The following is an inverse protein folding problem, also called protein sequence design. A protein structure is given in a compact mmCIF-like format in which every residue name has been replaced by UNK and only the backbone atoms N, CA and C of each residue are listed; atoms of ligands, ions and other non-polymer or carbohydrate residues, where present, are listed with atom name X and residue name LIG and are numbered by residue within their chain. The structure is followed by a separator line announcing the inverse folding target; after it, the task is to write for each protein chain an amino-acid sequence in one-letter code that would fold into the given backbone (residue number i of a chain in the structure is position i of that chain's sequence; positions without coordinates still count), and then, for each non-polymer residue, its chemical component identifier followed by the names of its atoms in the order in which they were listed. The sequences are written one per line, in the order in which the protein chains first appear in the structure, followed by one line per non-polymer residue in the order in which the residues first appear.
data_IF_789323589021
#
_entry.id   IF_789323589021
#
_cell.length_a   1.000
_cell.length_b   1.000
_cell.length_c   1.000
_cell.angle_alpha   90.00
_cell.angle_beta   90.00
_cell.angle_gamma   90.00
#
_symmetry.space_group_name_H-M   'P 1'
#
loop_
_entity.id
_entity.type
_entity.pdbx_description
1 polymer ?
#
# COMPACT_ATOMS: atom_id res chain seq x y z
N UNK A 1 -11.51 4.12 -10.97
CA UNK A 1 -11.39 3.23 -12.08
C UNK A 1 -10.22 2.25 -11.56
N UNK A 2 -10.33 1.16 -11.95
CA UNK A 2 -9.32 0.03 -11.43
C UNK A 2 -8.86 -0.04 -13.06
N UNK A 3 -7.00 -0.13 -12.52
CA UNK A 3 -6.02 -0.45 -13.75
C UNK A 3 -5.37 -1.73 -12.75
N UNK A 4 -5.95 -2.43 -13.73
CA UNK A 4 -5.64 -3.79 -13.21
C UNK A 4 -3.60 -4.24 -13.87
N UNK A 5 -3.87 -3.69 -14.89
CA UNK A 5 -1.80 -3.83 -15.39
C UNK A 5 -1.11 -3.28 -14.25
N UNK A 6 -1.59 -1.93 -13.96
CA UNK A 6 -0.49 -1.55 -13.42
C UNK A 6 -0.51 -1.61 -12.11
N UNK A 7 -1.45 -2.35 -11.32
CA UNK A 7 -1.23 -3.19 -9.80
C UNK A 7 -0.85 -4.07 -10.08
N UNK A 8 -0.93 -4.66 -11.32
CA UNK A 8 0.03 -6.20 -11.04
C UNK A 8 1.30 -5.70 -11.46
N UNK A 9 1.67 -4.72 -12.10
CA UNK A 9 2.65 -4.18 -12.17
C UNK A 9 3.45 -3.98 -10.44
N UNK A 10 2.85 -3.38 -9.91
CA UNK A 10 2.87 -2.71 -8.66
C UNK A 10 3.35 -4.27 -7.84
N UNK A 11 1.86 -4.94 -7.86
CA UNK A 11 2.60 -5.96 -6.84
C UNK A 11 3.38 -7.00 -6.90
N UNK A 12 3.58 -6.90 -8.31
CA UNK A 12 4.56 -7.97 -8.77
C UNK A 12 6.41 -7.60 -8.30
N UNK A 13 6.69 -6.29 -8.24
CA UNK A 13 7.69 -5.53 -8.33
C UNK A 13 7.76 -5.62 -6.32
N UNK A 14 6.48 -5.51 -5.90
CA UNK A 14 6.66 -5.01 -4.51
C UNK A 14 6.59 -6.31 -3.60
N UNK A 15 6.15 -7.74 -4.31
CA UNK A 15 6.88 -8.69 -4.05
C UNK A 15 8.45 -8.74 -4.34
N UNK A 16 9.00 -8.57 -5.43
CA UNK A 16 10.24 -8.52 -5.68
C UNK A 16 10.99 -7.81 -4.73
N UNK A 17 10.59 -6.68 -4.23
CA UNK A 17 10.90 -5.84 -3.12
C UNK A 17 11.81 -6.48 -1.74
N UNK A 18 9.70 -6.43 -1.38
CA UNK A 18 10.25 -7.14 0.30
C UNK A 18 10.75 -9.28 -0.14
N UNK A 19 11.28 -9.32 -1.02
CA UNK A 19 11.97 -10.59 -0.80
C UNK A 19 13.56 -10.40 -0.67
N UNK A 20 13.60 -8.78 -1.25
CA UNK A 20 15.22 -8.07 -1.43
C UNK A 20 15.71 -8.80 -2.80
N UNK A 21 14.76 -9.35 -3.79
CA UNK A 21 15.56 -9.56 -5.13
C UNK A 21 15.81 -8.05 -5.65
N UNK A 22 14.94 -7.26 -5.44
CA UNK A 22 15.22 -5.73 -6.30
C UNK A 22 15.92 -4.88 -5.23
N UNK A 23 16.49 -3.94 -5.49
CA UNK A 23 16.72 -2.22 -4.80
C UNK A 23 15.80 -1.72 -4.56
N UNK A 24 16.24 -1.14 -4.07
CA UNK A 24 14.41 0.10 -3.83
C UNK A 24 14.81 1.24 -4.71
N UNK A 25 16.20 1.45 -5.27
CA UNK A 25 16.01 2.13 -6.54
C UNK A 25 15.20 1.46 -8.19
N UNK A 26 15.37 0.42 -8.60
CA UNK A 26 14.77 -0.95 -9.20
C UNK A 26 13.32 -0.73 -9.13
N UNK A 27 12.98 -0.47 -7.50
CA UNK A 27 11.40 -0.94 -7.59
C UNK A 27 10.92 0.66 -8.04
N UNK A 28 11.49 1.77 -7.85
CA UNK A 28 10.80 3.22 -7.75
C UNK A 28 10.89 3.02 -9.69
N UNK A 29 12.34 3.22 -10.10
CA UNK A 29 12.16 2.81 -11.56
C UNK A 29 11.17 2.24 -12.49
N UNK A 30 11.16 1.09 -11.93
CA UNK A 30 9.71 0.06 -12.56
C UNK A 30 8.10 0.85 -11.60
N UNK A 31 8.08 1.67 -10.96
CA UNK A 31 6.78 1.74 -10.48
C UNK A 31 6.48 3.48 -10.53
N UNK A 32 7.01 4.21 -10.24
CA UNK A 32 6.96 5.90 -10.35
C UNK A 32 6.13 5.81 -11.93
N UNK A 33 6.90 5.57 -12.84
CA UNK A 33 6.67 5.75 -13.69
C UNK A 33 5.15 6.01 -14.30
N UNK A 34 4.33 5.31 -13.44
CA UNK A 34 3.21 4.65 -14.04
C UNK A 34 2.20 5.36 -13.88
N UNK A 35 1.72 6.00 -15.18
CA UNK A 35 0.50 6.97 -15.59
C UNK A 35 -0.70 6.33 -15.09
N UNK A 36 -1.28 6.55 -14.15
CA UNK A 36 -2.54 5.93 -13.62
C UNK A 36 -3.63 6.68 -13.17
N UNK A 37 -4.82 6.82 -12.78
CA UNK A 37 -5.91 7.21 -12.38
C UNK A 37 -6.20 6.57 -11.03
N UNK A 38 -5.63 5.22 -11.20
CA UNK A 38 -6.07 4.16 -9.85
C UNK A 38 -5.63 5.06 -8.46
N UNK A 39 -5.99 5.48 -7.94
CA UNK A 39 -6.12 5.97 -6.43
C UNK A 39 -4.93 4.62 -5.34
N UNK A 40 -5.50 3.85 -5.76
CA UNK A 40 -5.23 2.55 -4.79
C UNK A 40 -3.86 2.64 -5.11
N UNK A 41 -2.99 2.64 -6.24
CA UNK A 41 -1.43 2.66 -6.30
C UNK A 41 -0.80 3.76 -5.96
N UNK A 42 -1.17 4.79 -6.17
CA UNK A 42 -0.72 5.82 -5.78
C UNK A 42 -0.45 6.15 -3.72
N UNK A 43 -1.78 5.55 -3.28
CA UNK A 43 -1.63 5.68 -2.23
C UNK A 43 -0.32 4.58 -1.00
N UNK A 44 -0.98 3.41 -2.33
CA UNK A 44 -0.11 2.06 -1.73
C UNK A 44 1.52 2.55 -2.19
N UNK A 45 1.98 3.24 -3.19
CA UNK A 45 3.43 3.75 -2.94
C UNK A 45 3.85 4.32 -2.34
N UNK A 46 3.07 5.98 -1.72
CA UNK A 46 3.31 6.40 -0.52
C UNK A 46 3.60 5.67 0.66
N UNK A 47 2.85 4.25 0.70
CA UNK A 47 3.07 3.78 2.23
C UNK A 47 4.23 2.93 1.64
N UNK A 48 4.72 2.65 0.94
CA UNK A 48 5.52 1.33 0.39
C UNK A 48 7.03 2.26 0.55
N UNK A 49 7.31 3.70 0.19
CA UNK A 49 8.23 3.90 -0.07
C UNK A 49 8.51 4.52 1.73
N UNK A 50 7.88 4.44 2.81
CA UNK A 50 8.26 4.12 3.70
C UNK A 50 9.30 2.91 4.06
N UNK A 51 9.18 2.16 3.62
CA UNK A 51 10.00 0.84 4.56
C UNK A 51 11.61 1.24 3.94
N UNK A 52 11.87 1.82 3.22
CA UNK A 52 13.11 1.71 2.73
C UNK A 52 13.52 3.34 3.05
N UNK A 53 14.89 3.35 2.60
CA UNK A 53 16.09 4.36 3.12
C UNK A 53 16.33 5.40 1.40
N UNK A 54 15.49 6.28 1.21
CA UNK A 54 15.68 6.62 -0.52
C UNK A 54 16.97 7.75 -0.77
N UNK A 55 17.74 8.03 0.36
CA UNK A 55 19.06 8.47 -0.17
C UNK A 55 20.02 7.51 -0.48
N UNK A 56 20.05 6.19 -0.65
CA UNK A 56 20.74 5.50 -1.69
C UNK A 56 20.14 4.28 -1.61
N UNK A 57 21.07 3.81 -3.03
CA UNK A 57 20.66 1.99 -3.17
C UNK A 57 20.53 1.32 -2.70
N UNK A 58 19.89 0.21 -2.20
CA UNK A 58 20.39 -0.90 -0.99
C UNK A 58 18.74 -2.13 -1.26
N UNK A 59 18.99 -3.24 -1.38
CA UNK A 59 18.10 -3.97 -0.69
C UNK A 59 17.49 -3.85 0.45
N UNK A 60 16.28 -4.35 0.58
CA UNK A 60 15.51 -4.04 2.00
C UNK A 60 15.91 -5.42 2.61
N UNK A 61 16.36 -4.81 3.82
CA UNK A 61 16.57 -5.98 5.36
C UNK A 61 15.60 -6.74 5.58
N UNK A 62 15.14 -8.25 4.93
CA UNK A 62 14.53 -8.89 5.07
C UNK A 62 14.73 -9.44 6.49
N UNK A 63 15.42 -9.47 7.16
CA UNK A 63 16.16 -10.17 8.55
C UNK A 63 15.20 -9.06 9.56
N UNK A 64 14.86 -7.66 9.12
CA UNK A 64 14.04 -6.51 9.86
C UNK A 64 12.89 -6.46 10.14
N UNK A 65 12.17 -7.60 9.00
CA UNK A 65 10.76 -7.73 9.07
C UNK A 65 10.30 -8.43 10.14
N UNK A 66 9.52 -7.68 10.93
CA UNK A 66 8.36 -8.95 11.99
C UNK A 66 7.53 -9.29 11.08
N UNK A 67 7.13 -10.54 11.38
CA UNK A 67 5.77 -11.84 11.24
C UNK A 67 4.56 -10.57 10.70
N UNK A 68 4.41 -9.77 11.54
CA UNK A 68 3.02 -8.98 10.84
C UNK A 68 3.31 -7.94 9.88
N UNK A 69 4.83 -7.43 10.10
CA UNK A 69 4.90 -6.58 8.73
C UNK A 69 4.73 -8.06 7.05
N UNK A 70 5.16 -8.73 7.50
CA UNK A 70 4.92 -9.30 5.92
C UNK A 70 3.53 -9.71 5.55
N UNK A 71 2.70 -10.32 6.88
CA UNK A 71 0.96 -10.24 6.75
C UNK A 71 0.49 -8.89 6.04
N UNK A 72 1.22 -7.86 6.59
CA UNK A 72 0.81 -6.32 6.24
C UNK A 72 1.29 -6.20 4.51
N UNK A 73 2.13 -6.64 4.25
CA UNK A 73 3.04 -6.49 2.85
C UNK A 73 2.10 -7.37 1.75
N UNK A 74 1.84 -8.79 2.32
CA UNK A 74 0.91 -9.66 1.61
C UNK A 74 -0.65 -9.59 1.53
N UNK A 75 -0.82 -8.42 2.66
CA UNK A 75 -2.61 -8.25 2.31
C UNK A 75 -2.54 -6.77 1.10
N UNK A 76 -1.57 -5.96 0.90
CA UNK A 76 -1.73 -4.97 0.36
C UNK A 76 -1.40 -5.67 -1.50
N UNK A 77 -0.24 -7.22 -1.54
CA UNK A 77 -0.14 -7.84 -2.58
C UNK A 77 -1.97 -8.09 -3.26
N UNK A 78 -2.69 -8.78 -1.80
CA UNK A 78 -3.36 -9.60 -1.86
C UNK A 78 -4.91 -8.17 -2.78
N UNK A 79 -4.79 -7.09 -1.61
CA UNK A 79 -5.61 -6.16 -2.59
C UNK A 79 -5.48 -5.79 -3.91
N UNK A 80 -4.13 -5.38 -4.62
CA UNK A 80 -3.81 -4.93 -5.67
C UNK A 80 -3.84 -6.07 -7.04
N UNK A 81 -3.97 -7.86 -6.41
CA UNK A 81 -4.75 -8.47 -6.88
C UNK A 81 -5.94 -8.92 -7.19
N UNK A 82 -7.11 -8.60 -6.33
CA UNK A 82 -8.08 -8.49 -5.59
C UNK A 82 -9.24 -7.82 -6.89
N UNK A 83 -8.78 -6.45 -7.65
CA UNK A 83 -9.81 -6.20 -8.54
C UNK A 83 -10.74 -5.04 -7.92
N UNK A 84 -10.68 -5.48 -6.85
CA UNK A 84 -11.59 -4.59 -5.69
C UNK A 84 -11.76 -3.21 -5.88
N UNK A 85 -12.78 -2.20 -6.38
CA UNK A 85 -12.41 -0.57 -5.92
C UNK A 85 -12.00 -0.20 -4.86
N UNK A 86 -11.00 0.66 -4.97
CA UNK A 86 -10.31 1.30 -3.79
C UNK A 86 -11.49 2.71 -3.76
N UNK A 87 -11.95 2.82 -2.36
CA UNK A 87 -13.21 3.29 -1.74
C UNK A 87 -12.86 4.20 -0.39
N UNK A 88 -11.66 4.23 -0.50
CA UNK A 88 -10.94 5.50 0.91
C UNK A 88 -11.08 6.86 -0.23
N UNK A 89 -11.48 7.19 1.57
CA UNK A 89 -11.18 9.28 0.58
C UNK A 89 -10.13 9.09 0.13
N UNK A 90 -10.16 10.32 -0.73
CA UNK A 90 -8.79 11.85 -0.75
C UNK A 90 -8.03 11.74 0.78
N UNK A 91 -7.45 11.17 1.03
CA UNK A 91 -6.82 11.21 2.34
C UNK A 91 -5.52 11.74 1.93
N UNK A 92 -5.18 13.31 2.85
CA UNK A 92 -3.93 13.93 2.94
C UNK A 92 -2.84 13.28 4.01
N UNK A 93 -3.13 11.75 4.72
CA UNK A 93 -3.50 11.80 5.67
C UNK A 93 -1.94 10.68 5.56
N UNK A 94 -1.62 9.92 4.47
CA UNK A 94 -0.44 9.64 4.50
C UNK A 94 1.19 10.44 4.10
N UNK A 95 0.13 11.42 3.43
CA UNK A 95 1.86 12.64 4.18
C UNK A 95 2.33 12.74 4.93
N UNK A 96 3.84 12.44 4.84
CA UNK A 96 4.52 12.86 5.82
C UNK A 96 4.67 13.87 6.31
N UNK A 97 4.18 14.70 6.13
CA UNK A 97 4.51 16.09 6.28
C UNK A 97 3.17 15.94 7.74
N UNK A 98 1.82 15.30 7.18
CA UNK A 98 0.78 15.47 8.19
C UNK A 98 1.27 14.71 9.67
N UNK A 99 1.79 13.21 9.00
CA UNK A 99 2.21 12.65 10.62
C UNK A 99 3.42 13.02 11.13
N UNK A 100 4.25 14.23 10.57
CA UNK A 100 5.23 15.02 11.19
C UNK A 100 4.91 16.16 12.31
N UNK A 101 3.68 16.80 11.85
CA UNK A 101 3.16 17.96 12.01
C UNK A 101 1.79 17.50 13.51
N UNK A 102 1.00 16.37 13.10
CA UNK A 102 0.00 15.74 14.07
C UNK A 102 0.78 15.36 15.64
N UNK A 103 2.27 15.27 15.60
CA UNK A 103 3.10 14.93 16.65
C UNK A 103 3.17 16.20 17.31
N UNK A 104 3.58 17.63 16.83
CA UNK A 104 4.68 18.36 16.89
C UNK A 104 3.33 20.03 17.30
N UNK A 105 2.66 20.50 16.62
CA UNK A 105 1.79 21.55 16.83
C UNK A 105 0.70 21.48 16.02
N UNK A 106 -0.64 22.10 16.84
CA UNK A 106 -1.65 22.99 16.16
C UNK A 106 -2.27 23.44 15.15
N UNK A 107 -2.35 22.11 14.46
CA UNK A 107 -3.71 22.68 12.91
C UNK A 107 -4.63 22.20 12.63
N UNK A 108 -5.16 22.13 14.37
CA UNK A 108 -6.57 20.91 14.73
C UNK A 108 -7.85 20.63 14.07
N UNK A 109 -7.97 21.67 13.16
CA UNK A 109 -9.50 21.54 12.65
C UNK A 109 -9.49 21.13 11.81
N UNK A 110 -9.00 21.71 10.29
CA UNK A 110 -9.02 21.21 8.82
C UNK A 110 -8.58 19.67 8.99
N UNK A 111 -7.67 19.28 9.87
CA UNK A 111 -7.23 17.81 9.72
C UNK A 111 -8.25 16.95 10.22
N UNK A 112 -8.77 17.66 11.28
CA UNK A 112 -9.68 16.61 12.20
C UNK A 112 -11.29 16.36 11.43
N UNK A 113 -11.68 16.85 10.24
CA UNK A 113 -12.83 16.42 9.81
C UNK A 113 -12.12 15.33 8.56
N UNK A 114 -10.75 15.76 7.90
CA UNK A 114 -10.77 14.45 6.85
C UNK A 114 -9.96 13.36 7.62
N UNK A 115 -9.74 13.22 9.03
CA UNK A 115 -9.33 12.36 9.97
C UNK A 115 -10.50 11.47 10.42
N UNK A 116 -11.46 12.20 10.27
CA UNK A 116 -13.21 11.86 10.51
C UNK A 116 -13.94 10.88 9.78
N UNK A 117 -13.30 11.79 8.37
CA UNK A 117 -14.21 11.30 7.23
C UNK A 117 -13.30 9.40 6.99
N UNK A 118 -11.89 9.46 7.04
CA UNK A 118 -11.29 8.56 6.77
C UNK A 118 -11.65 7.25 7.72
N UNK A 119 -11.57 7.40 8.88
CA UNK A 119 -11.55 6.68 9.75
C UNK A 119 -13.82 6.16 10.15
N UNK A 120 -14.05 7.37 9.54
CA UNK A 120 -15.64 6.75 9.20
C UNK A 120 -15.88 5.86 7.75
N UNK A 121 -15.08 5.86 7.50
CA UNK A 121 -14.99 5.42 5.31
C UNK A 121 -15.13 3.81 5.90
N UNK A 122 -14.31 3.35 7.00
CA UNK A 122 -13.84 1.84 6.58
C UNK A 122 -13.15 1.51 8.10
N UNK A 123 -12.41 0.23 8.10
CA UNK A 123 -11.66 0.07 9.28
C UNK A 123 -10.74 -0.41 9.12
N UNK A 124 -9.27 0.26 9.81
CA UNK A 124 -8.04 1.03 9.23
C UNK A 124 -7.17 -0.18 9.41
N UNK A 125 -7.94 -1.04 10.32
CA UNK A 125 -6.59 -2.45 10.49
C UNK A 125 -6.79 -3.79 9.53
N UNK A 126 -7.88 -3.15 8.38
CA UNK A 126 -7.68 -4.04 6.96
C UNK A 126 -7.25 -3.02 5.41
N UNK A 127 -6.88 -2.02 5.91
CA UNK A 127 -6.25 -1.25 4.85
C UNK A 127 -5.49 -1.87 4.04
N UNK A 128 -5.14 -2.11 2.67
CA UNK A 128 -6.44 -0.94 1.58
C UNK A 128 -7.58 -1.48 1.45
N UNK A 129 -8.18 -2.83 2.22
CA UNK A 129 -9.03 -3.32 1.80
C UNK A 129 -10.56 -1.91 2.61
N UNK A 130 -11.15 -1.76 2.77
CA UNK A 130 -12.19 -1.38 3.42
C UNK A 130 -12.97 -1.52 5.09
N UNK A 131 -13.01 -2.99 4.87
CA UNK A 131 -13.48 -3.44 6.05
C UNK A 131 -13.51 -5.18 5.64
N UNK A 132 -13.44 -6.01 6.96
CA UNK A 132 -13.29 -7.51 6.75
C UNK A 132 -14.10 -8.05 6.18
N UNK A 133 -14.87 -7.89 5.35
CA UNK A 133 -15.65 -8.57 4.54
C UNK A 133 -15.15 -8.44 3.38
N UNK A 134 -14.44 -7.03 2.62
CA UNK A 134 -13.76 -7.06 1.47
C UNK A 134 -12.37 -8.41 1.20
N UNK A 135 -11.85 -8.27 2.77
CA UNK A 135 -10.42 -9.12 2.78
C UNK A 135 -11.22 -10.30 2.60
N UNK A 136 -11.67 -11.25 3.77
CA UNK A 136 -12.30 -11.97 3.31
C UNK A 136 -12.43 -12.48 2.21
N UNK A 137 -13.08 -12.13 1.34
CA UNK A 137 -13.24 -12.10 -0.09
C UNK A 137 -12.30 -11.94 -0.86
N UNK A 138 -11.61 -11.19 -0.78
CA UNK A 138 -10.57 -11.34 -1.42
C UNK A 138 -9.41 -12.43 -1.37
N UNK A 139 -9.58 -13.49 -0.38
CA UNK A 139 -8.45 -14.42 0.23
C UNK A 139 -9.45 -15.52 0.00
N UNK A 140 -10.47 -15.66 -0.69
CA UNK A 140 -11.31 -16.52 -1.13
C UNK A 140 -10.72 -16.83 -2.67
N UNK A 141 -9.74 -16.15 -3.34
CA UNK A 141 -9.31 -15.84 -4.33
C UNK A 141 -8.42 -15.34 -4.77
N UNK A 142 -7.12 -15.98 -4.26
CA UNK A 142 -5.82 -15.50 -3.84
C UNK A 142 -4.93 -15.57 -5.43
N UNK A 143 -5.05 -14.71 -6.53
CA UNK A 143 -4.33 -15.50 -7.56
C UNK A 143 -2.89 -15.62 -7.53
N UNK A 144 -2.13 -15.27 -6.50
CA UNK A 144 -0.82 -15.51 -6.25
C UNK A 144 -0.37 -16.86 -5.36
N UNK A 145 -1.66 -17.36 -4.50
CA UNK A 145 -1.90 -18.31 -3.63
C UNK A 145 -2.46 -19.53 -4.29
N UNK A 146 -3.35 -19.41 -5.13
CA UNK A 146 -4.15 -20.76 -6.01
C UNK A 146 -2.93 -20.87 -6.23
N UNK A 147 -2.17 -22.30 -5.66
CA UNK A 147 -1.09 -23.31 -6.14
C UNK A 147 -0.93 -23.48 -7.89
N UNK A 148 -1.64 -23.05 -8.81
CA UNK A 148 -1.67 -23.01 -9.94
C UNK A 148 -0.68 -21.94 -10.55
N UNK A 149 0.73 -22.11 -10.43
CA UNK A 149 1.73 -21.81 -11.19
C UNK A 149 1.69 -22.81 -12.43
N UNK A 150 0.99 -21.34 -13.81
CA UNK A 150 1.27 -21.50 -14.94
C UNK A 150 1.82 -20.50 -15.58
#
# INVERSE_FOLDING_TARGET
MVDTESRSLLAENFRRLIAGQITNFEFEEATFGVNTDDRAIKDLIDVIWTFYDDLKEHKLDVAAFSQEDYKTCARFILFLKSGQEYQWPKSSVFDPFVRLLSKVFTLGIYTRKKEKEFVAAGDINYWPFLNAEDFEQAKKRPKYLNGNAT
#
